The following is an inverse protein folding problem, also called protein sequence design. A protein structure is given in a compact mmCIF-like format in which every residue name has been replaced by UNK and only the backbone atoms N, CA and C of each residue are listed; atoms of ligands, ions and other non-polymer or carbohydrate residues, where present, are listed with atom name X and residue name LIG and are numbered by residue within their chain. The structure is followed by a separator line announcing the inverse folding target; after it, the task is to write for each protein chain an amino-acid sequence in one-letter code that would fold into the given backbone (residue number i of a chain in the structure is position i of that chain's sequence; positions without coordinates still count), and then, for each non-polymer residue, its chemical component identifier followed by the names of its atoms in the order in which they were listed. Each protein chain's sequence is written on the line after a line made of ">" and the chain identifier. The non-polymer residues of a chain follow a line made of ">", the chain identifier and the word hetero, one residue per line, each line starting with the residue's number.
data_IF_564318017878
#
_entry.id   IF_564318017878
#
_cell.length_a   1.000
_cell.length_b   1.000
_cell.length_c   1.000
_cell.angle_alpha   90.00
_cell.angle_beta   90.00
_cell.angle_gamma   90.00
#
_symmetry.space_group_name_H-M   'P 1'
#
loop_
_entity.id
_entity.type
_entity.pdbx_description
1 polymer ?
#
# COMPACT_ATOMS: atom_id res chain seq x y z
N UNK A 1 -16.65 -13.46 2.59
CA UNK A 1 -16.59 -14.65 1.63
C UNK A 1 -16.15 -13.62 0.29
N UNK A 2 -15.41 -13.64 -0.30
CA UNK A 2 -15.52 -12.36 -1.64
C UNK A 2 -16.49 -12.91 -2.59
N UNK A 3 -17.43 -12.09 -2.97
CA UNK A 3 -18.53 -12.12 -4.15
C UNK A 3 -17.93 -12.13 -5.39
N UNK A 4 -16.35 -11.32 -5.89
CA UNK A 4 -16.43 -11.24 -7.09
C UNK A 4 -15.44 -12.54 -7.40
N UNK A 5 -15.29 -12.77 -8.89
CA UNK A 5 -13.93 -13.53 -9.17
C UNK A 5 -13.65 -13.63 -10.70
N UNK A 6 -12.30 -13.18 -10.87
CA UNK A 6 -11.53 -12.39 -11.96
C UNK A 6 -11.66 -13.29 -13.14
N UNK A 7 -12.74 -13.20 -14.11
CA UNK A 7 -13.08 -13.92 -15.50
C UNK A 7 -11.73 -13.93 -16.85
N UNK A 8 -11.83 -12.77 -16.99
CA UNK A 8 -10.57 -12.24 -17.78
C UNK A 8 -9.71 -11.15 -17.51
N UNK A 9 -8.37 -11.55 -18.32
CA UNK A 9 -7.68 -9.89 -17.49
C UNK A 9 -7.17 -9.88 -18.64
N UNK A 10 -7.07 -8.90 -19.95
CA UNK A 10 -6.76 -8.93 -21.05
C UNK A 10 -6.90 -7.15 -21.58
N UNK A 11 -5.06 -6.54 -21.63
CA UNK A 11 -5.27 -5.42 -21.77
C UNK A 11 -5.29 -5.58 -23.10
N UNK A 12 -5.96 -4.05 -23.85
CA UNK A 12 -6.23 -2.88 -22.80
C UNK A 12 -7.47 -2.72 -22.37
N UNK A 13 -8.08 -4.11 -22.06
CA UNK A 13 -9.85 -4.10 -22.20
C UNK A 13 -10.00 -3.92 -20.28
N UNK A 14 -10.77 -3.51 -19.85
CA UNK A 14 -10.96 -3.44 -18.62
C UNK A 14 -10.97 -4.90 -17.99
N UNK A 15 -10.78 -5.38 -17.13
CA UNK A 15 -10.70 -6.79 -16.05
C UNK A 15 -12.14 -6.88 -16.04
N UNK A 16 -12.38 -8.22 -16.25
CA UNK A 16 -14.14 -8.61 -15.98
C UNK A 16 -14.03 -9.00 -15.05
N UNK A 17 -15.55 -8.99 -13.91
CA UNK A 17 -15.46 -9.91 -12.93
C UNK A 17 -16.92 -10.72 -13.08
N UNK A 18 -16.69 -12.03 -12.57
CA UNK A 18 -17.94 -12.81 -12.34
C UNK A 18 -18.35 -12.72 -10.48
N UNK A 19 -19.73 -13.29 -10.98
CA UNK A 19 -20.19 -14.03 -9.50
C UNK A 19 -21.07 -14.62 -9.35
N UNK A 20 -21.26 -15.15 -8.14
CA UNK A 20 -22.67 -16.32 -8.05
C UNK A 20 -23.33 -15.28 -7.40
N UNK A 21 -24.80 -15.29 -7.19
CA UNK A 21 -25.94 -14.48 -7.12
C UNK A 21 -25.68 -14.53 -5.58
N UNK A 22 -25.89 -15.81 -5.30
CA UNK A 22 -26.48 -16.08 -3.59
C UNK A 22 -24.92 -15.61 -2.95
N UNK A 23 -23.61 -15.69 -3.27
CA UNK A 23 -22.28 -14.91 -2.69
C UNK A 23 -22.45 -13.61 -2.50
N UNK A 24 -22.75 -12.56 -3.61
CA UNK A 24 -23.26 -11.64 -3.42
C UNK A 24 -23.90 -11.10 -2.83
N UNK A 25 -25.41 -11.39 -2.67
CA UNK A 25 -26.56 -10.78 -2.05
C UNK A 25 -26.27 -11.47 -0.77
N UNK A 26 -25.44 -12.38 -0.39
CA UNK A 26 -24.77 -12.68 1.35
C UNK A 26 -23.48 -11.10 1.37
N UNK A 27 -22.90 -10.96 0.89
CA UNK A 27 -21.86 -10.25 1.27
C UNK A 27 -22.35 -8.28 1.32
N UNK A 28 -23.56 -8.26 0.62
CA UNK A 28 -24.09 -6.76 1.01
C UNK A 28 -24.68 -6.48 2.42
N UNK A 29 -23.98 -5.11 3.11
CA UNK A 29 -24.36 -4.80 4.29
C UNK A 29 -25.05 -3.72 3.98
N UNK A 30 -25.93 -2.92 4.65
CA UNK A 30 -26.48 -1.90 5.57
C UNK A 30 -25.21 -1.20 6.07
N UNK A 31 -24.72 0.56 5.52
CA UNK A 31 -23.84 0.72 6.04
C UNK A 31 -24.18 1.55 7.74
N UNK A 32 -23.78 1.84 8.60
CA UNK A 32 -24.01 2.41 9.90
C UNK A 32 -24.83 2.84 10.04
N UNK A 33 -25.00 4.22 8.57
CA UNK A 33 -25.49 5.47 8.83
C UNK A 33 -25.58 5.75 7.50
N UNK A 34 -26.90 6.62 7.06
CA UNK A 34 -27.43 7.09 5.34
C UNK A 34 -27.16 8.63 5.23
N UNK A 35 -26.21 9.63 5.95
CA UNK A 35 -26.21 10.46 5.99
C UNK A 35 -24.69 10.71 5.25
N UNK A 36 -24.62 11.73 4.16
CA UNK A 36 -23.75 12.02 3.65
C UNK A 36 -22.51 11.78 3.95
N UNK A 37 -21.87 12.29 5.17
CA UNK A 37 -20.30 11.77 5.98
C UNK A 37 -20.18 10.33 5.91
N UNK A 38 -21.14 9.41 5.84
CA UNK A 38 -21.34 7.94 6.28
C UNK A 38 -20.98 7.68 4.62
N UNK A 39 -20.93 7.96 3.87
CA UNK A 39 -20.30 7.77 2.65
C UNK A 39 -18.79 7.45 2.19
N UNK A 40 -18.63 8.35 2.63
CA UNK A 40 -16.97 8.72 2.29
C UNK A 40 -16.32 7.58 3.40
N UNK A 41 -17.08 6.77 4.26
CA UNK A 41 -15.92 5.53 5.19
C UNK A 41 -17.13 4.25 4.72
N UNK A 42 -18.35 4.46 4.49
CA UNK A 42 -18.98 3.25 3.93
C UNK A 42 -19.75 3.07 2.39
N UNK A 43 -19.65 1.84 1.75
CA UNK A 43 -19.97 1.86 0.73
C UNK A 43 -21.83 1.89 0.54
N UNK A 44 -22.73 2.58 -0.07
CA UNK A 44 -23.99 2.50 -0.17
C UNK A 44 -24.58 0.93 -0.56
N UNK A 45 -25.76 0.13 -0.35
CA UNK A 45 -26.20 -0.86 -0.57
C UNK A 45 -25.96 -1.18 -2.00
N UNK A 46 -26.63 0.06 -2.86
CA UNK A 46 -27.15 0.09 -4.39
C UNK A 46 -25.44 -0.25 -4.90
N UNK A 47 -24.60 0.70 -3.96
CA UNK A 47 -23.02 0.62 -5.02
C UNK A 47 -22.17 -0.85 -4.46
N UNK A 48 -22.58 -1.33 -3.71
CA UNK A 48 -22.01 -2.59 -3.35
C UNK A 48 -22.16 -4.06 -4.39
N UNK A 49 -22.76 -4.09 -5.24
CA UNK A 49 -23.14 -4.75 -6.11
C UNK A 49 -22.24 -4.68 -7.39
N UNK A 50 -21.60 -3.37 -7.41
CA UNK A 50 -20.52 -3.22 -8.57
C UNK A 50 -19.09 -3.93 -7.64
N UNK A 51 -18.28 -4.31 -8.38
CA UNK A 51 -17.11 -5.26 -8.04
C UNK A 51 -16.33 -4.23 -7.06
N UNK A 52 -15.93 -2.83 -7.91
CA UNK A 52 -14.82 -1.89 -6.85
C UNK A 52 -15.27 -1.38 -5.59
N UNK A 53 -17.01 -1.62 -5.19
CA UNK A 53 -17.80 -1.04 -3.98
C UNK A 53 -18.12 -2.56 -3.26
N UNK A 54 -17.28 -3.36 -3.74
CA UNK A 54 -17.86 -4.23 -2.33
C UNK A 54 -17.03 -4.68 -1.47
N UNK A 55 -17.50 -5.15 -0.31
CA UNK A 55 -16.85 -6.05 1.28
C UNK A 55 -16.29 -7.15 0.47
N UNK A 56 -14.93 -7.31 0.40
CA UNK A 56 -14.16 -8.44 0.25
C UNK A 56 -14.15 -9.73 1.29
N UNK A 57 -14.30 -9.19 2.73
CA UNK A 57 -14.26 -9.78 4.08
C UNK A 57 -15.08 -9.04 5.30
N UNK A 58 -15.32 -9.85 5.86
CA UNK A 58 -16.27 -9.38 7.25
C UNK A 58 -15.18 -9.76 8.04
N UNK A 59 -14.73 -9.18 9.19
CA UNK A 59 -13.66 -9.47 10.72
C UNK A 59 -15.13 -10.05 11.52
N UNK A 60 -15.27 -10.33 12.37
CA UNK A 60 -15.61 -10.48 13.66
C UNK A 60 -14.88 -9.46 14.37
N UNK A 61 -15.91 -9.09 15.68
CA UNK A 61 -14.49 -7.45 16.44
C UNK A 61 -13.76 -8.13 16.98
N UNK A 62 -13.73 -9.31 17.59
CA UNK A 62 -12.39 -9.87 17.88
C UNK A 62 -11.80 -10.19 17.38
N UNK A 63 -11.54 -10.72 16.11
CA UNK A 63 -10.90 -10.98 14.70
C UNK A 63 -10.59 -10.02 14.32
N UNK A 64 -10.45 -8.62 14.26
CA UNK A 64 -10.63 -6.89 14.06
C UNK A 64 -9.80 -6.61 15.31
N UNK A 65 -9.92 -6.54 16.51
CA UNK A 65 -9.05 -6.71 17.37
C UNK A 65 -7.61 -7.24 17.30
N UNK A 66 -7.90 -8.59 17.21
CA UNK A 66 -6.82 -9.25 17.25
C UNK A 66 -5.91 -9.13 16.10
N UNK A 67 -6.19 -8.73 14.97
CA UNK A 67 -5.53 -8.41 13.75
C UNK A 67 -5.03 -7.09 14.25
N UNK A 68 -5.69 -5.90 14.85
CA UNK A 68 -5.27 -4.32 14.93
C UNK A 68 -3.95 -4.36 15.89
N UNK A 69 -3.79 -5.69 16.84
CA UNK A 69 -3.21 -5.67 18.16
C UNK A 69 -1.64 -6.28 17.09
N UNK A 70 -1.99 -8.16 16.75
CA UNK A 70 -1.25 -8.09 15.60
C UNK A 70 0.13 -7.22 14.85
N UNK A 71 -0.64 -6.24 13.94
CA UNK A 71 0.14 -5.30 13.07
C UNK A 71 0.55 -4.65 13.87
N UNK A 72 0.09 -4.07 15.22
CA UNK A 72 0.86 -2.95 16.50
C UNK A 72 1.78 -3.61 16.58
N UNK A 73 2.31 -4.68 17.24
CA UNK A 73 2.58 -5.53 17.83
C UNK A 73 3.87 -5.64 16.63
N UNK A 74 3.62 -6.08 15.22
CA UNK A 74 4.36 -5.78 14.05
C UNK A 74 5.11 -4.75 13.84
N UNK A 75 4.87 -3.45 13.88
CA UNK A 75 4.79 -2.25 13.25
C UNK A 75 6.04 -1.91 14.56
N UNK A 76 5.90 -1.78 15.56
CA UNK A 76 6.72 -1.69 17.17
C UNK A 76 7.75 -2.57 16.91
N UNK A 77 8.17 -4.01 16.69
CA UNK A 77 8.74 -4.54 16.44
C UNK A 77 10.02 -3.61 15.30
N UNK A 78 9.06 -3.85 14.12
CA UNK A 78 9.40 -3.31 13.16
C UNK A 78 10.62 -2.19 13.32
N UNK A 79 9.73 -0.93 14.21
CA UNK A 79 10.43 0.65 14.25
C UNK A 79 11.70 0.20 15.20
N UNK A 80 11.62 -1.04 16.04
CA UNK A 80 12.91 -1.21 16.99
C UNK A 80 13.91 -1.84 16.22
N UNK A 81 13.88 -2.45 15.43
CA UNK A 81 14.77 -3.15 14.74
C UNK A 81 15.29 -1.99 13.69
N UNK A 82 14.48 -1.31 13.38
CA UNK A 82 15.11 -0.11 12.43
C UNK A 82 15.79 0.88 13.21
N UNK A 83 15.37 1.25 14.31
CA UNK A 83 16.20 2.26 15.00
C UNK A 83 17.11 1.73 15.98
N UNK A 84 17.23 0.14 16.05
CA UNK A 84 18.60 -0.36 16.48
C UNK A 84 20.13 0.01 15.12
N UNK A 85 19.53 -0.27 13.96
CA UNK A 85 19.97 -0.43 12.82
C UNK A 85 20.24 0.90 12.58
N UNK A 86 19.85 1.86 12.76
CA UNK A 86 20.33 3.44 12.50
C UNK A 86 21.21 3.78 13.65
N UNK A 87 21.04 3.24 15.10
CA UNK A 87 21.91 3.44 15.62
C UNK A 87 23.07 2.88 16.01
N UNK A 88 23.41 1.89 15.08
CA UNK A 88 24.34 1.33 14.75
C UNK A 88 25.77 1.73 13.56
N UNK A 89 25.18 2.11 12.17
CA UNK A 89 25.15 1.96 11.10
C UNK A 89 24.86 3.83 10.43
N UNK A 90 23.74 4.62 10.98
CA UNK A 90 23.47 5.37 10.73
C UNK A 90 24.38 6.73 9.89
N UNK A 91 25.42 6.83 11.08
CA UNK A 91 26.58 7.67 10.81
C UNK A 91 27.75 7.49 9.08
N UNK A 92 28.06 6.31 9.31
CA UNK A 92 28.68 5.41 7.91
C UNK A 92 27.55 5.47 6.82
N UNK A 93 26.62 5.49 7.52
CA UNK A 93 25.37 5.05 6.02
C UNK A 93 25.49 6.58 5.42
N UNK A 94 25.18 7.67 6.31
CA UNK A 94 25.07 8.96 5.77
C UNK A 94 26.48 9.30 5.34
N UNK A 95 27.03 8.99 5.71
CA UNK A 95 28.49 9.49 5.19
C UNK A 95 28.88 9.05 3.79
N UNK A 96 28.38 7.79 3.81
CA UNK A 96 29.07 7.12 2.71
C UNK A 96 27.48 7.19 1.41
N UNK A 97 26.94 7.37 1.68
CA UNK A 97 25.38 7.70 0.78
C UNK A 97 25.69 9.06 -0.14
N UNK A 98 25.67 9.85 0.97
CA UNK A 98 26.05 11.53 0.48
C UNK A 98 27.37 11.42 -0.58
N UNK A 99 28.03 10.60 -0.32
CA UNK A 99 29.51 10.79 -1.16
C UNK A 99 29.38 9.96 -2.48
N UNK A 100 28.55 9.17 -2.92
CA UNK A 100 27.75 8.28 -3.81
C UNK A 100 26.95 9.64 -4.78
N UNK A 101 27.69 8.78 -5.95
CA UNK A 101 27.63 9.87 -7.11
C UNK A 101 25.83 9.09 -7.79
N UNK A 102 24.98 9.65 -8.11
CA UNK A 102 23.33 9.66 -8.70
C UNK A 102 23.66 8.00 -9.16
N UNK A 103 24.53 7.64 -10.24
CA UNK A 103 24.38 6.02 -10.83
C UNK A 103 25.11 5.49 -9.93
N UNK A 104 26.00 5.57 -9.07
CA UNK A 104 26.23 4.62 -7.91
C UNK A 104 25.04 4.22 -6.82
N UNK A 105 24.46 5.00 -6.33
CA UNK A 105 23.24 5.13 -5.48
C UNK A 105 21.95 4.62 -6.61
N UNK A 106 22.04 4.84 -7.67
CA UNK A 106 20.95 3.89 -8.54
C UNK A 106 20.98 2.12 -8.11
N UNK A 107 22.55 2.39 -8.92
CA UNK A 107 22.94 0.38 -8.44
C UNK A 107 23.07 -0.15 -7.94
N UNK A 108 23.10 0.76 -6.51
CA UNK A 108 23.10 0.05 -4.84
C UNK A 108 21.46 -0.15 -4.46
N UNK A 109 20.56 1.20 -5.08
CA UNK A 109 19.29 0.47 -4.54
C UNK A 109 18.94 -0.48 -5.50
N UNK A 110 19.01 -0.77 -6.99
CA UNK A 110 18.61 -2.25 -7.50
C UNK A 110 19.16 -3.53 -6.66
N UNK A 111 20.27 -3.26 -6.36
CA UNK A 111 21.14 -4.50 -5.41
C UNK A 111 20.14 -4.64 -4.26
N UNK A 112 19.90 -3.59 -3.32
CA UNK A 112 19.50 -3.71 -2.53
C UNK A 112 17.60 -3.79 -2.74
N UNK A 113 17.26 -3.61 -3.47
CA UNK A 113 16.00 -3.99 -3.51
C UNK A 113 15.12 -4.00 -5.00
N UNK A 114 15.30 -5.19 -5.32
CA UNK A 114 15.22 -5.26 -7.04
C UNK A 114 13.55 -4.66 -7.88
N UNK A 115 12.89 -5.08 -6.97
CA UNK A 115 11.53 -4.58 -7.77
C UNK A 115 11.68 -3.31 -6.96
N UNK A 116 12.37 -2.57 -6.65
CA UNK A 116 12.20 -0.71 -6.54
C UNK A 116 12.15 0.01 -7.74
N UNK A 117 10.72 1.10 -7.64
CA UNK A 117 10.39 1.71 -9.23
C UNK A 117 11.44 2.92 -9.23
N UNK A 118 12.13 2.57 -10.84
CA UNK A 118 12.57 3.51 -11.78
C UNK A 118 12.67 4.92 -11.24
N UNK A 119 11.22 5.20 -11.32
CA UNK A 119 10.43 6.65 -11.92
C UNK A 119 9.83 6.72 -10.88
N UNK A 120 9.64 8.03 -10.63
CA UNK A 120 8.15 8.38 -9.45
C UNK A 120 7.05 8.63 -10.14
N UNK A 121 6.05 8.36 -9.16
CA UNK A 121 4.61 8.00 -9.61
C UNK A 121 3.66 9.29 -9.54
N UNK A 122 3.17 9.36 -10.23
CA UNK A 122 2.11 10.70 -10.07
C UNK A 122 0.89 9.96 -9.61
N UNK A 123 0.09 10.44 -8.13
CA UNK A 123 -1.04 9.16 -8.00
C UNK A 123 -2.40 9.71 -8.96
N UNK A 124 -2.52 10.98 -9.89
CA UNK A 124 -3.28 10.87 -11.00
C UNK A 124 -3.07 10.08 -11.83
N UNK A 125 -1.81 9.69 -11.97
CA UNK A 125 -1.50 8.40 -13.21
C UNK A 125 -2.42 6.71 -12.95
N UNK A 126 -2.75 6.81 -11.45
CA UNK A 126 -3.32 5.52 -10.87
C UNK A 126 -4.20 5.56 -11.56
N UNK A 127 -4.89 6.42 -11.62
CA UNK A 127 -6.29 6.53 -11.80
C UNK A 127 -7.28 6.23 -13.04
N UNK A 128 -6.07 6.35 -14.47
CA UNK A 128 -6.03 5.98 -15.73
C UNK A 128 -5.18 4.79 -15.99
N UNK A 129 -4.68 4.43 -15.30
CA UNK A 129 -4.10 2.84 -15.20
C UNK A 129 -5.04 2.08 -14.87
N UNK A 130 -4.91 1.03 -16.07
CA UNK A 130 -5.65 -0.67 -15.56
C UNK A 130 -5.19 -1.05 -14.48
N UNK A 131 -4.49 -0.36 -13.99
CA UNK A 131 -4.43 -0.97 -12.10
C UNK A 131 -5.59 -0.24 -10.93
N UNK A 132 -6.28 0.64 -11.75
CA UNK A 132 -7.27 1.51 -10.96
C UNK A 132 -8.35 0.11 -11.41
N UNK A 133 -8.46 -0.58 -11.91
CA UNK A 133 -9.59 -1.79 -12.05
C UNK A 133 -9.29 -2.81 -11.17
N UNK A 134 -8.24 -3.10 -11.28
CA UNK A 134 -7.84 -4.18 -10.04
C UNK A 134 -8.99 -3.98 -8.67
N UNK A 135 -10.18 -4.76 -8.43
CA UNK A 135 -10.45 -5.05 -7.15
C UNK A 135 -9.85 -6.01 -6.37
N UNK A 136 -9.12 -6.54 -6.80
CA UNK A 136 -8.41 -7.95 -6.18
C UNK A 136 -7.37 -7.74 -5.45
N UNK A 137 -6.27 -8.28 -4.40
CA UNK A 137 -5.16 -8.48 -3.99
C UNK A 137 -4.45 -7.54 -5.34
N UNK A 138 -3.62 -6.84 -4.87
CA UNK A 138 -2.64 -6.38 -5.99
C UNK A 138 -1.26 -7.08 -5.58
N UNK A 139 -0.64 -7.17 -6.37
CA UNK A 139 1.05 -7.93 -5.91
C UNK A 139 1.84 -6.69 -4.93
N UNK A 140 2.65 -7.43 -4.10
CA UNK A 140 3.18 -6.48 -2.93
C UNK A 140 3.94 -5.75 -3.65
N UNK A 141 4.50 -5.78 -4.61
CA UNK A 141 5.08 -4.75 -5.75
C UNK A 141 4.20 -3.66 -5.89
N UNK A 142 3.10 -3.85 -6.94
CA UNK A 142 2.08 -2.74 -7.23
C UNK A 142 1.00 -2.01 -5.93
N UNK A 143 1.41 -2.75 -4.91
CA UNK A 143 0.82 -2.17 -3.66
C UNK A 143 2.14 -1.23 -2.86
N UNK A 144 3.34 -1.79 -2.73
CA UNK A 144 4.25 -1.05 -2.23
C UNK A 144 3.92 0.49 -3.06
N UNK A 145 3.85 0.13 -4.51
CA UNK A 145 4.33 1.57 -5.46
C UNK A 145 2.95 2.72 -5.29
N UNK A 146 2.06 1.70 -4.84
CA UNK A 146 0.85 3.13 -4.67
C UNK A 146 1.04 3.55 -3.14
N UNK A 147 1.26 2.62 -2.16
CA UNK A 147 1.35 3.57 -1.05
C UNK A 147 2.53 4.56 -0.50
N UNK A 148 3.79 4.06 -1.66
CA UNK A 148 5.24 4.56 -1.32
C UNK A 148 5.60 5.47 -2.69
N UNK A 149 4.47 5.94 -3.49
CA UNK A 149 5.00 6.79 -4.68
C UNK A 149 6.42 7.65 -4.68
N UNK A 150 6.49 8.00 -3.60
CA UNK A 150 8.14 8.52 -3.70
C UNK A 150 8.96 7.90 -2.96
N UNK A 151 9.20 6.67 -3.24
CA UNK A 151 9.55 5.93 -2.55
C UNK A 151 10.33 4.86 -4.02
N UNK A 152 10.83 5.52 -4.68
CA UNK A 152 12.01 4.93 -5.82
C UNK A 152 13.11 5.45 -6.51
N UNK A 153 13.67 4.72 -7.21
CA UNK A 153 15.29 5.55 -7.57
C UNK A 153 15.79 6.51 -8.37
N UNK A 154 14.65 7.34 -9.30
CA UNK A 154 14.67 8.67 -9.27
C UNK A 154 14.71 9.58 -7.92
N UNK A 155 13.87 9.13 -7.32
CA UNK A 155 14.07 10.49 -6.01
C UNK A 155 15.34 10.30 -4.72
N UNK A 156 15.33 9.05 -5.01
CA UNK A 156 16.63 9.03 -3.99
C UNK A 156 17.50 8.92 -4.31
N UNK A 157 18.15 8.64 -5.70
CA UNK A 157 19.39 8.58 -6.38
C UNK A 157 19.74 10.26 -6.54
N UNK A 158 18.57 11.10 -6.54
CA UNK A 158 18.85 12.96 -6.98
C UNK A 158 18.62 13.20 -5.38
N UNK A 159 18.02 13.56 -4.69
CA UNK A 159 18.29 13.87 -3.35
C UNK A 159 18.99 12.55 -2.27
N UNK A 160 19.81 12.83 -1.59
CA UNK A 160 20.69 11.93 -0.68
C UNK A 160 19.70 12.04 0.79
N UNK A 161 19.11 13.38 1.03
CA UNK A 161 18.62 13.52 1.95
C UNK A 161 17.22 13.21 2.41
N UNK A 162 16.98 12.79 0.88
CA UNK A 162 15.06 12.01 1.73
C UNK A 162 15.20 10.45 2.31
N UNK A 163 16.13 9.87 1.54
CA UNK A 163 16.16 8.43 2.47
C UNK A 163 16.39 8.62 4.03
N UNK A 164 16.75 9.42 4.24
CA UNK A 164 17.23 9.78 5.85
C UNK A 164 16.15 10.44 6.67
N UNK A 165 15.72 11.27 5.83
CA UNK A 165 14.77 12.11 6.70
C UNK A 165 13.27 10.91 6.73
N UNK A 166 13.14 9.97 5.58
CA UNK A 166 11.97 8.83 5.85
C UNK A 166 12.41 8.47 7.26
N UNK A 167 13.88 7.34 7.28
CA UNK A 167 14.57 6.56 8.28
C UNK A 167 14.37 7.48 9.77
N UNK A 168 14.61 8.71 9.46
CA UNK A 168 14.33 10.00 10.66
C UNK A 168 12.79 9.36 11.03
N UNK A 169 11.96 10.47 10.13
CA UNK A 169 10.38 10.48 10.56
C UNK A 169 9.93 8.88 11.03
N UNK A 170 10.36 7.56 10.69
CA UNK A 170 9.95 6.15 10.78
C UNK A 170 10.33 5.64 12.29
N UNK A 171 11.62 6.53 12.77
CA UNK A 171 12.30 6.06 14.19
C UNK A 171 11.82 7.16 15.32
N UNK A 172 11.63 8.88 14.51
CA UNK A 172 11.37 9.58 15.78
C UNK A 172 10.11 9.71 15.88
N UNK A 173 8.97 9.43 15.46
CA UNK A 173 7.44 9.85 15.77
C UNK A 173 6.92 8.82 15.75
N UNK A 174 6.13 8.34 16.73
CA UNK A 174 5.35 6.69 16.91
C UNK A 174 4.26 7.03 16.05
N UNK A 175 3.97 5.56 15.39
CA UNK A 175 2.77 5.75 14.73
C UNK A 175 1.42 6.06 15.66
N UNK A 176 0.78 7.63 14.45
CA UNK A 176 -0.13 8.21 15.17
C UNK A 176 -1.20 7.06 15.91
N UNK A 177 -1.50 7.30 16.98
CA UNK A 177 -2.83 6.30 17.54
C UNK A 177 -4.30 6.69 17.34
#
# INVERSE_FOLDING_TARGET
>A
MNPFFLVQDQEPDPPLYGFTKRTLEASIRRPPCEYADCENSFYPVKKQRHAQHSYHLRLSDAAAERNARSLMQDIHRSRDQLSNRIQVFGDVLISRWKKRSQAKRAALLKEAVPDLREQQWLIPRYSYTHESLYIRERTAIRRHQLLLPWLNIQVLKTNPAVLFALLHYQTAYPPQS
#
